data_IF_678376118820
#
_entry.id   IF_678376118820
#
_cell.length_a   1.000
_cell.length_b   1.000
_cell.length_c   1.000
_cell.angle_alpha   90.00
_cell.angle_beta   90.00
_cell.angle_gamma   90.00
#
_symmetry.space_group_name_H-M   'P 1'
#
loop_
_entity.id
_entity.type
_entity.pdbx_description
1 polymer ?
#
# COMPACT_ATOMS: atom_id res chain seq x y z
N UNK A 1 17.16 -9.92 -18.12
CA UNK A 1 17.49 -8.46 -17.16
C UNK A 1 18.41 -8.21 -16.48
N UNK A 2 19.44 -7.10 -16.57
CA UNK A 2 20.29 -7.32 -15.79
C UNK A 2 19.87 -6.92 -14.27
N UNK A 3 19.16 -6.46 -13.88
CA UNK A 3 18.49 -6.50 -12.89
C UNK A 3 18.48 -7.31 -11.63
N UNK A 4 18.13 -8.62 -12.69
CA UNK A 4 17.69 -9.82 -11.79
C UNK A 4 19.16 -10.27 -11.45
N UNK A 5 19.69 -10.20 -12.26
CA UNK A 5 21.18 -10.76 -11.53
C UNK A 5 22.15 -9.81 -10.67
N UNK A 6 22.71 -11.05 -9.18
CA UNK A 6 23.25 -10.41 -8.24
C UNK A 6 24.61 -10.01 -9.07
N UNK A 7 25.28 -9.20 -8.31
CA UNK A 7 26.03 -8.11 -9.12
C UNK A 7 27.01 -7.62 -7.29
N UNK A 8 28.01 -8.31 -7.39
CA UNK A 8 28.88 -7.57 -5.86
C UNK A 8 29.56 -6.50 -6.09
N UNK A 9 29.39 -5.55 -7.29
CA UNK A 9 30.14 -4.26 -7.59
C UNK A 9 28.84 -3.44 -7.11
N UNK A 10 29.64 -2.12 -6.83
CA UNK A 10 29.06 -0.93 -6.33
C UNK A 10 28.91 -0.78 -4.48
N UNK A 11 28.32 0.27 -4.35
CA UNK A 11 28.40 0.49 -2.68
C UNK A 11 27.40 -0.42 -1.89
N UNK A 12 27.14 -0.61 -0.32
CA UNK A 12 26.37 -1.54 -0.11
C UNK A 12 24.76 -0.81 0.07
N UNK A 13 24.51 0.63 -0.37
CA UNK A 13 23.37 1.09 -0.70
C UNK A 13 22.72 0.94 -2.22
N UNK A 14 23.87 0.60 -2.97
CA UNK A 14 23.51 0.64 -4.36
C UNK A 14 22.85 -0.88 -4.84
N UNK A 15 23.86 -1.77 -3.93
CA UNK A 15 23.28 -3.68 -3.97
C UNK A 15 22.40 -3.58 -3.30
N UNK A 16 21.71 -3.12 -2.35
CA UNK A 16 20.48 -2.98 -1.24
C UNK A 16 19.32 -2.44 -2.60
N UNK A 17 19.91 -1.29 -2.71
CA UNK A 17 18.47 -0.41 -4.14
C UNK A 17 18.22 -1.50 -5.31
N UNK A 18 19.14 -1.67 -5.83
CA UNK A 18 19.36 -3.43 -6.88
C UNK A 18 18.53 -4.30 -6.40
N UNK A 19 18.94 -5.03 -5.10
CA UNK A 19 17.80 -6.06 -4.82
C UNK A 19 16.73 -5.90 -4.52
N UNK A 20 16.16 -4.98 -3.59
CA UNK A 20 14.85 -4.23 -3.41
C UNK A 20 14.12 -4.28 -4.43
N UNK A 21 14.41 -3.11 -5.46
CA UNK A 21 13.86 -3.15 -7.26
C UNK A 21 13.60 -4.68 -7.60
N UNK A 22 14.79 -5.22 -7.72
CA UNK A 22 14.62 -6.71 -8.43
C UNK A 22 13.15 -7.18 -7.93
N UNK A 23 12.95 -7.92 -6.01
CA UNK A 23 12.50 -7.90 -5.41
C UNK A 23 11.19 -7.24 -5.49
N UNK A 24 10.67 -6.03 -5.61
CA UNK A 24 9.58 -5.11 -6.16
C UNK A 24 9.23 -5.07 -7.29
N UNK A 25 9.82 -5.48 -7.82
CA UNK A 25 9.33 -5.78 -9.45
C UNK A 25 8.68 -6.86 -9.95
N UNK A 26 9.67 -8.04 -8.93
CA UNK A 26 9.33 -9.68 -9.78
C UNK A 26 7.92 -9.52 -8.71
N UNK A 27 7.86 -9.23 -7.52
CA UNK A 27 6.49 -9.10 -6.73
C UNK A 27 5.45 -8.39 -7.82
N UNK A 28 5.63 -7.63 -8.05
CA UNK A 28 4.70 -6.82 -8.61
C UNK A 28 4.07 -7.14 -9.72
N UNK A 29 4.48 -7.39 -10.58
CA UNK A 29 4.48 -8.46 -12.09
C UNK A 29 3.88 -9.94 -11.53
N UNK A 30 3.87 -10.58 -10.51
CA UNK A 30 3.39 -11.79 -9.59
C UNK A 30 1.87 -11.08 -9.81
N UNK A 31 1.45 -10.18 -8.97
CA UNK A 31 0.58 -9.32 -8.24
C UNK A 31 -0.24 -9.56 -9.62
N UNK A 32 0.47 -8.35 -10.51
CA UNK A 32 -0.78 -8.40 -11.38
C UNK A 32 -0.69 -9.56 -12.53
N UNK A 33 -0.19 -10.33 -12.70
CA UNK A 33 -0.29 -11.54 -13.34
C UNK A 33 -1.21 -12.43 -12.26
N UNK A 34 -1.32 -12.53 -11.09
CA UNK A 34 -2.27 -13.15 -10.28
C UNK A 34 -3.88 -12.68 -10.63
N UNK A 35 -3.85 -11.02 -10.35
CA UNK A 35 -5.11 -10.10 -10.56
C UNK A 35 -5.97 -10.01 -12.07
N UNK A 36 -5.14 -10.28 -13.16
CA UNK A 36 -5.71 -10.47 -14.27
C UNK A 36 -5.37 -12.16 -14.50
N UNK A 37 -5.37 -12.92 -14.17
CA UNK A 37 -5.27 -14.30 -14.23
C UNK A 37 -4.23 -14.95 -15.65
N UNK A 38 -3.41 -13.39 -15.94
CA UNK A 38 -2.41 -14.35 -16.55
C UNK A 38 -0.74 -14.75 -16.36
N UNK A 39 -0.49 -15.52 -16.95
CA UNK A 39 1.36 -16.01 -16.58
C UNK A 39 2.02 -15.44 -16.50
N UNK A 40 2.63 -15.44 -15.33
CA UNK A 40 4.12 -14.68 -14.85
C UNK A 40 4.90 -13.78 -16.45
N UNK A 41 4.92 -12.86 -16.77
CA UNK A 41 5.97 -12.36 -17.64
C UNK A 41 7.06 -12.58 -17.22
N UNK A 42 7.57 -12.44 -15.73
CA UNK A 42 8.73 -12.90 -14.88
C UNK A 42 9.07 -14.49 -14.24
N UNK A 43 9.81 -15.48 -14.96
CA UNK A 43 9.01 -16.77 -14.58
C UNK A 43 10.17 -17.27 -13.42
N UNK A 44 11.08 -16.66 -13.24
CA UNK A 44 12.31 -16.81 -12.61
C UNK A 44 11.93 -15.75 -11.56
N UNK A 45 12.81 -16.26 -10.10
CA UNK A 45 12.89 -14.89 -9.10
C UNK A 45 14.21 -14.36 -9.66
N UNK A 46 14.32 -13.09 -9.09
CA UNK A 46 16.02 -12.39 -8.94
C UNK A 46 16.91 -13.39 -7.97
N UNK A 47 18.48 -13.25 -8.93
CA UNK A 47 19.31 -14.06 -8.04
C UNK A 47 19.12 -13.39 -6.63
N UNK A 48 19.19 -12.07 -6.51
CA UNK A 48 19.40 -11.63 -5.02
C UNK A 48 18.85 -12.26 -3.63
N UNK A 49 19.77 -12.15 -2.84
CA UNK A 49 18.92 -12.32 -1.45
C UNK A 49 17.69 -11.95 -1.63
N UNK A 50 16.75 -12.44 -0.68
CA UNK A 50 15.59 -11.80 0.16
C UNK A 50 16.27 -10.46 0.93
N UNK A 51 16.14 -9.41 1.16
CA UNK A 51 16.58 -8.59 2.01
C UNK A 51 15.69 -8.90 3.56
N UNK A 52 16.73 -9.60 4.11
CA UNK A 52 16.69 -10.02 5.41
C UNK A 52 16.02 -8.80 6.24
N UNK A 53 14.74 -9.01 6.70
CA UNK A 53 13.87 -8.35 7.52
C UNK A 53 14.65 -7.87 8.78
N UNK A 54 15.50 -8.58 9.77
CA UNK A 54 16.03 -8.51 11.16
C UNK A 54 17.28 -7.99 10.54
N UNK A 55 17.99 -7.50 9.44
CA UNK A 55 19.05 -6.53 9.31
C UNK A 55 19.04 -5.62 8.18
N UNK A 56 17.88 -5.74 7.88
CA UNK A 56 17.64 -4.62 7.17
C UNK A 56 16.02 -4.37 6.93
N UNK A 57 15.01 -2.96 7.88
CA UNK A 57 13.64 -3.09 8.08
C UNK A 57 12.97 -2.04 7.89
N UNK A 58 14.13 -1.65 6.97
CA UNK A 58 13.25 -0.64 5.90
C UNK A 58 11.84 -0.35 5.25
N UNK A 59 11.18 -1.44 5.33
CA UNK A 59 10.22 -1.44 4.31
C UNK A 59 8.76 -1.56 5.32
N UNK A 60 8.10 -0.35 5.04
CA UNK A 60 6.48 -0.82 5.54
C UNK A 60 5.82 -1.53 5.98
N UNK A 61 5.59 -2.60 5.08
CA UNK A 61 4.88 -3.76 4.83
C UNK A 61 5.58 -4.69 5.70
N UNK A 62 6.71 -5.00 5.92
CA UNK A 62 7.63 -5.53 6.90
C UNK A 62 6.55 -5.25 8.48
N UNK A 63 6.43 -4.45 8.98
CA UNK A 63 5.84 -3.69 9.91
C UNK A 63 4.46 -3.81 10.11
N UNK A 64 3.72 -3.85 9.11
CA UNK A 64 2.30 -4.41 8.45
C UNK A 64 2.14 -5.32 8.90
N UNK A 65 3.00 -6.47 8.27
CA UNK A 65 3.02 -7.80 8.48
C UNK A 65 2.84 -8.58 9.90
N UNK A 66 4.09 -7.87 10.98
CA UNK A 66 4.55 -7.82 12.62
C UNK A 66 3.08 -7.32 12.78
N UNK A 67 2.38 -6.46 12.95
CA UNK A 67 1.50 -5.77 13.42
C UNK A 67 0.36 -6.53 13.32
N UNK A 68 0.17 -7.27 11.95
CA UNK A 68 -0.68 -8.07 11.86
C UNK A 68 -1.07 -9.72 12.38
N UNK A 69 0.48 -10.33 12.93
CA UNK A 69 0.81 -11.19 13.21
C UNK A 69 0.83 -10.97 14.91
N UNK A 70 1.18 -9.95 15.53
CA UNK A 70 1.31 -10.16 16.56
C UNK A 70 0.08 -8.99 17.34
N UNK A 71 -0.17 -8.35 16.65
CA UNK A 71 -1.40 -8.06 17.49
C UNK A 71 -2.62 -8.58 18.07
N UNK A 72 -3.07 -9.65 17.71
CA UNK A 72 -3.94 -10.78 18.28
C UNK A 72 -3.09 -11.56 19.09
N UNK A 73 -1.85 -11.15 19.08
CA UNK A 73 -1.62 -12.10 20.76
C UNK A 73 -1.10 -10.97 21.78
N UNK A 74 -1.80 -10.19 21.62
CA UNK A 74 -1.65 -9.22 22.99
C UNK A 74 -2.33 -9.66 24.21
N UNK A 75 -3.42 -10.11 23.88
CA UNK A 75 -4.05 -10.65 25.71
C UNK A 75 -3.59 -12.24 25.82
N UNK A 76 -2.79 -12.87 25.19
CA UNK A 76 -2.03 -14.09 25.25
C UNK A 76 -0.91 -14.01 26.68
N UNK A 77 -1.02 -14.89 27.95
CA UNK A 77 -0.04 -14.93 28.86
C UNK A 77 1.38 -15.82 28.06
N UNK A 78 2.39 -14.93 28.09
CA UNK A 78 3.97 -15.26 27.29
C UNK A 78 4.76 -15.09 28.34
N UNK A 79 5.87 -15.47 28.33
CA UNK A 79 6.85 -15.62 29.49
C UNK A 79 8.31 -15.14 28.16
N UNK A 80 7.81 -14.87 26.52
CA UNK A 80 8.91 -15.01 25.88
C UNK A 80 9.44 -13.54 25.69
N UNK A 81 10.43 -13.24 25.44
CA UNK A 81 10.86 -11.57 25.03
C UNK A 81 11.69 -11.79 23.61
N UNK A 82 11.66 -10.67 22.64
CA UNK A 82 10.27 -9.43 23.55
C UNK A 82 9.34 -9.80 23.51
N UNK A 83 8.24 -9.46 24.76
CA UNK A 83 7.01 -9.37 24.55
C UNK A 83 5.72 -9.29 23.40
N UNK A 84 5.12 -9.48 23.04
CA UNK A 84 3.76 -9.08 21.83
C UNK A 84 3.73 -7.69 22.18
N UNK A 85 3.57 -7.23 23.38
CA UNK A 85 3.53 -5.76 23.37
C UNK A 85 4.68 -4.79 22.82
N UNK A 86 5.65 -5.56 23.42
CA UNK A 86 6.98 -4.82 22.70
C UNK A 86 7.04 -4.55 21.23
N UNK A 87 7.06 -6.21 21.06
CA UNK A 87 6.93 -6.11 19.56
C UNK A 87 6.05 -4.94 18.55
N UNK A 88 4.69 -5.08 19.17
CA UNK A 88 3.64 -4.29 18.77
C UNK A 88 4.15 -2.77 18.82
N UNK A 89 4.95 -2.86 19.70
CA UNK A 89 4.67 -1.21 20.07
C UNK A 89 6.42 -0.42 19.48
N UNK A 90 7.39 -1.44 18.74
CA UNK A 90 8.20 -1.29 18.14
C UNK A 90 7.95 -0.92 16.53
N UNK A 91 7.01 -2.09 16.13
CA UNK A 91 6.58 -2.04 15.03
C UNK A 91 5.67 -0.81 14.47
N UNK A 92 4.71 -0.44 15.34
CA UNK A 92 3.86 0.69 15.47
C UNK A 92 4.77 1.94 15.02
N UNK A 93 6.11 2.01 16.01
CA UNK A 93 6.93 3.50 15.89
C UNK A 93 7.90 3.26 14.98
N UNK A 94 8.27 2.23 14.47
CA UNK A 94 8.61 1.95 12.94
C UNK A 94 8.05 2.38 11.74
N UNK A 95 6.95 1.55 12.22
CA UNK A 95 5.81 2.23 10.76
C UNK A 95 5.44 3.86 10.87
N UNK A 96 5.34 4.00 11.74
CA UNK A 96 4.91 5.41 11.95
C UNK A 96 6.07 6.30 11.23
N UNK A 97 7.26 6.03 11.51
CA UNK A 97 8.57 6.72 11.43
C UNK A 97 8.95 6.69 9.68
N UNK A 98 8.43 5.95 9.12
CA UNK A 98 8.84 5.29 7.70
C UNK A 98 7.41 6.04 7.15
N UNK A 99 6.36 6.05 7.18
CA UNK A 99 5.59 6.96 6.61
C UNK A 99 5.89 7.89 6.28
N UNK A 100 6.27 8.71 7.88
CA UNK A 100 6.32 10.47 7.53
C UNK A 100 7.94 10.43 6.71
N UNK A 101 8.82 9.48 6.31
CA UNK A 101 9.69 9.47 5.69
C UNK A 101 9.41 9.84 4.30
N UNK A 102 8.93 8.60 3.85
CA UNK A 102 7.82 8.51 2.80
C UNK A 102 6.65 9.32 2.21
N UNK A 103 6.35 10.43 2.99
CA UNK A 103 5.71 11.40 2.87
C UNK A 103 7.11 12.64 2.31
N UNK A 104 7.67 12.60 3.25
CA UNK A 104 8.94 13.77 2.79
C UNK A 104 9.26 13.82 1.50
N UNK A 105 9.65 12.42 1.14
CA UNK A 105 10.24 11.79 -0.35
C UNK A 105 9.75 11.66 -1.61
N UNK A 106 7.99 11.12 -1.28
CA UNK A 106 7.36 10.91 -2.30
C UNK A 106 6.03 11.78 -2.01
N UNK A 107 5.74 12.10 -1.45
CA UNK A 107 4.61 12.84 -0.63
C UNK A 107 3.47 11.95 -1.09
N UNK A 108 2.55 12.27 -1.53
CA UNK A 108 1.17 11.32 -1.66
C UNK A 108 0.26 11.46 -2.92
N UNK A 109 1.42 12.05 -4.10
CA UNK A 109 -0.11 12.31 -5.13
C UNK A 109 0.09 11.34 -6.32
N UNK A 110 1.29 10.42 -6.18
CA UNK A 110 1.36 9.19 -7.21
C UNK A 110 0.82 7.95 -6.33
N UNK A 111 -0.36 7.06 -7.70
CA UNK A 111 -0.66 6.26 -6.79
C UNK A 111 0.34 5.26 -6.47
N UNK A 112 0.16 4.88 -4.95
CA UNK A 112 0.72 3.98 -4.62
C UNK A 112 -0.62 2.75 -4.08
N UNK A 113 -0.55 1.69 -4.28
CA UNK A 113 -1.26 0.32 -3.76
C UNK A 113 -0.99 -0.22 -2.51
N UNK A 114 0.15 -0.22 -1.94
CA UNK A 114 1.21 -0.48 -0.88
C UNK A 114 1.18 0.32 0.19
N UNK A 115 0.94 1.44 0.02
CA UNK A 115 1.22 2.99 0.97
C UNK A 115 -0.53 2.61 1.75
N UNK A 116 -1.47 2.21 1.22
CA UNK A 116 -3.05 2.81 1.66
C UNK A 116 -3.33 1.81 3.05
N UNK A 117 -3.10 0.69 2.80
CA UNK A 117 -2.89 -0.21 3.83
C UNK A 117 -2.10 0.16 5.53
N UNK A 118 -1.07 0.58 5.43
CA UNK A 118 -0.63 1.38 6.46
C UNK A 118 -0.96 2.63 7.14
N UNK A 119 -1.21 3.94 6.01
CA UNK A 119 -1.79 4.77 5.70
C UNK A 119 -3.12 4.47 6.82
N UNK A 120 -4.07 3.68 6.72
CA UNK A 120 -5.51 3.17 7.34
C UNK A 120 -4.93 2.47 8.73
N UNK A 121 -3.97 1.48 8.87
CA UNK A 121 -3.97 0.92 10.28
C UNK A 121 -3.44 2.45 11.17
N UNK A 122 -2.66 2.97 10.91
CA UNK A 122 -2.50 4.21 11.90
C UNK A 122 -3.42 4.78 11.77
N UNK A 123 -3.99 5.20 11.04
CA UNK A 123 -5.26 6.47 11.24
C UNK A 123 -6.36 5.36 12.24
N UNK A 124 -6.28 4.24 11.74
CA UNK A 124 -7.72 3.78 13.23
C UNK A 124 -6.58 3.52 14.37
N UNK A 125 -5.31 3.23 14.57
CA UNK A 125 -4.71 3.39 15.94
C UNK A 125 -4.45 4.42 16.23
N UNK A 126 -4.97 5.60 15.67
CA UNK A 126 -4.82 7.29 16.27
C UNK A 126 -6.08 7.37 17.13
N UNK A 127 -6.92 7.06 15.92
CA UNK A 127 -8.51 7.08 15.98
C UNK A 127 -8.58 6.70 17.50
N UNK A 128 -8.26 5.14 17.74
CA UNK A 128 -8.79 4.71 19.30
C UNK A 128 -7.87 4.83 20.26
N UNK A 129 -6.39 5.70 20.04
CA UNK A 129 -5.82 6.06 20.93
C UNK A 129 -6.58 7.46 21.50
N UNK A 130 -6.54 8.56 20.64
CA UNK A 130 -7.33 9.84 20.84
C UNK A 130 -9.07 9.71 21.80
N UNK A 131 -9.58 8.41 21.19
CA UNK A 131 -10.86 8.38 21.82
C UNK A 131 -10.94 7.79 23.42
N UNK A 132 -9.17 7.18 23.14
CA UNK A 132 -9.31 6.33 24.48
C UNK A 132 -8.81 7.24 25.60
N UNK A 133 -8.05 8.59 24.98
CA UNK A 133 -7.07 9.63 25.91
C UNK A 133 -8.00 10.23 27.27
N UNK A 134 -7.50 10.34 28.07
CA UNK A 134 -8.31 11.14 29.56
C UNK A 134 -7.49 12.42 29.64
N UNK A 135 -8.13 13.02 30.64
CA UNK A 135 -7.17 14.34 31.23
C UNK A 135 -5.82 14.30 31.78
N UNK A 136 -5.27 12.96 32.25
CA UNK A 136 -3.97 12.22 32.29
C UNK A 136 -2.82 12.23 30.93
N UNK A 137 -3.58 11.80 30.01
CA UNK A 137 -3.04 11.38 29.16
C UNK A 137 -1.99 13.18 28.19
N UNK A 138 -0.65 13.07 28.16
CA UNK A 138 0.59 14.41 27.64
C UNK A 138 -0.33 14.99 27.02
N UNK A 139 0.19 16.15 27.06
CA UNK A 139 -0.12 17.58 25.73
C UNK A 139 0.16 17.06 24.40
N UNK A 140 1.59 16.43 24.54
CA UNK A 140 3.00 16.29 23.46
C UNK A 140 2.42 14.99 22.82
N UNK A 141 1.67 13.99 23.63
CA UNK A 141 1.32 12.52 23.48
C UNK A 141 0.26 12.92 22.34
N UNK A 142 -0.72 13.49 22.73
CA UNK A 142 -2.02 14.06 21.87
C UNK A 142 -1.53 15.07 20.77
N UNK A 143 -0.96 15.56 20.91
CA UNK A 143 -0.47 16.44 19.55
C UNK A 143 0.07 15.24 18.26
N UNK A 144 1.19 14.43 18.68
CA UNK A 144 1.76 13.94 18.54
C UNK A 144 0.88 12.47 17.91
N UNK A 145 -0.20 12.59 18.20
CA UNK A 145 -1.17 11.69 17.70
C UNK A 145 -2.05 12.27 16.73
N UNK A 146 -2.45 13.09 16.77
CA UNK A 146 -3.51 14.56 15.87
C UNK A 146 -2.17 14.45 14.68
N UNK A 147 -1.35 14.63 14.80
CA UNK A 147 -0.40 15.23 13.95
C UNK A 147 -0.03 13.94 13.00
N UNK A 148 0.01 12.56 13.45
CA UNK A 148 -0.05 11.16 13.09
C UNK A 148 -1.21 11.15 11.89
N UNK A 149 -2.38 11.18 12.78
CA UNK A 149 -3.59 11.51 12.38
C UNK A 149 -4.11 12.41 10.77
N UNK A 150 -3.92 13.36 11.21
CA UNK A 150 -3.90 14.25 9.94
C UNK A 150 -2.80 13.85 8.83
N UNK A 151 -2.06 13.64 9.06
CA UNK A 151 -0.88 13.27 7.75
C UNK A 151 -1.28 11.98 7.26
N UNK A 152 -1.64 10.64 7.81
CA UNK A 152 -1.92 9.30 7.20
C UNK A 152 -3.70 9.84 6.83
N UNK A 153 -4.30 10.39 7.46
CA UNK A 153 -6.07 10.80 6.75
C UNK A 153 -5.38 12.32 5.44
N UNK A 154 -4.35 12.40 5.45
CA UNK A 154 -4.29 13.16 3.99
C UNK A 154 -3.43 12.19 2.89
N UNK A 155 -2.58 11.29 3.47
CA UNK A 155 -2.48 10.01 2.27
C UNK A 155 -3.85 9.48 1.64
N UNK A 156 -4.77 9.17 2.44
CA UNK A 156 -5.96 8.42 2.09
C UNK A 156 -6.58 9.41 1.34
N UNK A 157 -6.96 10.36 1.59
CA UNK A 157 -7.86 11.97 0.81
C UNK A 157 -6.80 11.94 -0.71
N UNK A 158 -5.75 11.97 -0.96
CA UNK A 158 -4.98 12.64 -1.82
C UNK A 158 -5.20 11.00 -2.80
N UNK A 159 -5.04 9.41 -2.10
CA UNK A 159 -4.88 8.32 -2.83
C UNK A 159 -6.46 7.98 -3.47
N UNK A 160 -7.32 8.72 -2.46
CA UNK A 160 -8.53 8.41 -3.33
C UNK A 160 -9.22 8.52 -4.90
N UNK A 161 -8.32 9.54 -5.70
CA UNK A 161 -8.40 9.67 -6.45
C UNK A 161 -8.04 8.82 -7.70
N UNK A 162 -7.33 7.48 -6.96
CA UNK A 162 -6.27 7.11 -8.47
C UNK A 162 -6.87 5.01 -7.65
N UNK A 163 -7.19 5.54 -6.56
CA UNK A 163 -8.12 4.26 -5.64
C UNK A 163 -8.97 3.96 -5.22
N UNK A 164 -9.42 3.25 -5.42
CA UNK A 164 -11.56 3.01 -4.76
C UNK A 164 -11.23 2.23 -3.25
N UNK A 165 -10.47 2.07 -3.16
CA UNK A 165 -10.18 1.50 -1.65
C UNK A 165 -9.62 2.65 -0.75
N UNK A 166 -8.81 3.42 -1.16
CA UNK A 166 -8.43 4.71 -0.60
C UNK A 166 -9.27 5.48 -0.41
N UNK A 167 -10.39 5.79 -1.37
CA UNK A 167 -11.68 6.63 -1.17
C UNK A 167 -12.92 5.71 0.07
N UNK A 168 -13.05 4.55 -0.14
CA UNK A 168 -13.57 4.13 1.19
C UNK A 168 -13.51 4.10 2.77
N UNK A 169 -11.99 3.76 2.67
CA UNK A 169 -11.13 3.69 3.62
C UNK A 169 -10.90 5.50 4.05
N UNK A 170 -10.92 6.36 3.73
CA UNK A 170 -10.71 7.52 4.11
C UNK A 170 -12.28 7.66 4.99
N UNK A 171 -13.33 7.42 4.18
CA UNK A 171 -14.54 8.02 4.72
C UNK A 171 -14.97 7.26 5.87
N UNK A 172 -14.58 5.82 6.04
CA UNK A 172 -14.45 5.10 7.50
C UNK A 172 -13.60 5.59 8.39
N UNK A 173 -12.62 6.18 8.30
CA UNK A 173 -11.44 6.60 9.39
C UNK A 173 -12.23 8.76 9.76
N UNK A 174 -12.65 9.09 8.63
CA UNK A 174 -13.16 10.59 8.80
C UNK A 174 -14.42 10.10 9.84
N UNK A 175 -15.32 9.62 9.32
CA UNK A 175 -16.33 9.12 10.37
C UNK A 175 -16.14 8.76 12.01
N UNK A 176 -15.05 8.03 11.39
CA UNK A 176 -14.76 7.86 13.11
C UNK A 176 -13.93 9.02 14.24
N UNK A 177 -13.28 10.24 13.34
CA UNK A 177 -12.78 10.90 13.71
C UNK A 177 -13.39 12.12 14.56
N UNK A 178 -13.25 12.54 15.86
CA UNK A 178 -13.80 13.27 16.86
C UNK A 178 -13.84 14.47 15.85
N UNK A 179 -15.18 15.46 16.14
CA UNK A 179 -15.27 16.66 15.62
C UNK A 179 -14.29 17.74 15.64
N UNK A 180 -13.38 18.23 16.44
CA UNK A 180 -12.49 18.45 16.95
C UNK A 180 -10.82 18.11 15.93
N UNK A 181 -11.09 16.96 15.62
CA UNK A 181 -9.80 16.63 14.86
C UNK A 181 -10.00 16.63 13.19
N UNK A 182 -11.48 16.68 12.74
CA UNK A 182 -12.09 16.78 11.50
C UNK A 182 -11.80 18.54 11.46
N UNK A 183 -12.29 19.37 12.50
CA UNK A 183 -12.23 20.62 12.23
C UNK A 183 -10.65 21.35 11.67
N UNK A 184 -9.38 19.97 12.82
CA UNK A 184 -8.18 20.45 12.41
C UNK A 184 -7.75 19.63 11.18
N UNK A 185 -7.95 18.47 11.08
CA UNK A 185 -7.75 17.88 9.92
C UNK A 185 -8.21 18.90 8.50
N UNK A 186 -9.28 19.89 8.42
CA UNK A 186 -9.61 20.71 7.77
C UNK A 186 -8.85 21.43 7.02
N UNK A 187 -8.15 22.08 8.55
CA UNK A 187 -7.47 23.50 8.58
C UNK A 187 -6.19 22.95 8.31
N UNK A 188 -4.99 22.02 8.52
CA UNK A 188 -4.42 21.78 8.24
C UNK A 188 -4.18 21.10 6.72
N UNK A 189 -5.01 20.73 6.04
CA UNK A 189 -5.03 20.09 4.94
C UNK A 189 -5.67 20.68 3.79
N UNK A 190 -6.49 22.33 4.11
CA UNK A 190 -6.53 22.97 3.27
C UNK A 190 -7.72 22.27 2.31
N UNK A 191 -8.52 21.51 2.88
CA UNK A 191 -9.48 20.44 2.76
C UNK A 191 -11.00 21.21 2.41
N UNK A 192 -11.63 21.18 0.67
CA UNK A 192 -13.13 21.35 0.70
C UNK A 192 -13.74 20.96 1.93
N UNK A 193 -14.96 21.52 2.25
CA UNK A 193 -16.03 21.28 2.96
C UNK A 193 -16.16 19.89 1.97
N UNK A 194 -17.22 20.51 0.93
CA UNK A 194 -17.77 19.62 0.26
C UNK A 194 -17.02 17.88 -0.11
N UNK A 195 -15.59 18.15 0.10
CA UNK A 195 -14.36 16.84 0.23
C UNK A 195 -15.07 15.81 0.86
N UNK A 196 -15.19 16.58 2.21
CA UNK A 196 -15.03 16.23 3.78
C UNK A 196 -16.67 15.20 3.96
N UNK A 197 -17.84 15.81 3.15
CA UNK A 197 -19.23 15.54 3.31
C UNK A 197 -20.21 15.12 2.25
N UNK A 198 -18.76 14.78 1.15
CA UNK A 198 -19.25 14.14 -0.19
C UNK A 198 -20.12 12.86 0.25
N UNK A 199 -20.66 12.14 -0.12
CA UNK A 199 -20.77 11.14 -0.35
C UNK A 199 -19.68 10.10 -0.82
N UNK A 200 -19.67 8.68 -0.50
CA UNK A 200 -18.34 7.70 -1.84
C UNK A 200 -19.04 7.79 -2.81
N UNK A 201 -18.68 8.75 -3.79
CA UNK A 201 -18.78 8.33 -5.18
C UNK A 201 -18.50 7.07 -5.41
N UNK A 202 -20.14 6.25 -5.18
CA UNK A 202 -20.18 4.84 -5.85
C UNK A 202 -19.51 4.65 -6.89
N UNK A 203 -18.38 3.97 -7.28
CA UNK A 203 -17.99 3.75 -8.42
C UNK A 203 -19.11 2.99 -9.44
N UNK A 204 -19.41 3.91 -10.36
CA UNK A 204 -20.14 3.44 -11.72
C UNK A 204 -19.31 2.51 -12.20
N UNK A 205 -20.00 1.26 -12.81
CA UNK A 205 -19.15 0.46 -12.90
C UNK A 205 -18.84 0.66 -14.45
N UNK A 206 -17.43 1.07 -14.59
CA UNK A 206 -16.99 1.45 -15.78
C UNK A 206 -16.48 -0.13 -16.44
N UNK A 207 -17.83 -0.37 -17.82
CA UNK A 207 -17.09 -1.37 -18.20
C UNK A 207 -15.77 -1.41 -19.10
N UNK A 208 -14.79 -1.85 -18.83
CA UNK A 208 -13.44 -1.36 -19.35
C UNK A 208 -14.03 -2.47 -20.94
N UNK A 209 -13.57 -1.75 -22.16
CA UNK A 209 -13.04 -1.76 -22.87
C UNK A 209 -11.79 -2.92 -23.33
N UNK A 210 -11.21 -2.85 -22.77
CA UNK A 210 -10.58 -4.12 -22.66
C UNK A 210 -11.05 -5.47 -21.51
N UNK A 211 -11.82 -6.51 -22.35
CA UNK A 211 -12.56 -7.40 -21.51
C UNK A 211 -11.41 -8.30 -20.57
N UNK A 212 -11.45 -8.18 -19.42
CA UNK A 212 -10.99 -9.58 -18.95
C UNK A 212 -11.19 -10.40 -18.70
N UNK A 213 -10.97 -11.18 -19.87
CA UNK A 213 -11.42 -12.57 -20.44
C UNK A 213 -11.38 -13.54 -19.22
N UNK A 214 -12.19 -13.84 -18.66
CA UNK A 214 -12.23 -15.14 -17.45
C UNK A 214 -11.88 -16.27 -18.62
N UNK A 215 -10.61 -16.71 -18.37
CA UNK A 215 -10.39 -18.11 -19.68
C UNK A 215 -10.28 -19.34 -18.42
N UNK A 216 -10.87 -20.59 -19.04
CA UNK A 216 -10.92 -21.37 -18.55
C UNK A 216 -9.43 -22.24 -18.39
N UNK A 217 -9.18 -22.85 -17.97
CA UNK A 217 -7.18 -23.25 -17.59
C UNK A 217 -7.11 -24.06 -19.36
N UNK A 218 -7.77 -24.50 -20.11
CA UNK A 218 -8.14 -25.75 -20.93
C UNK A 218 -7.21 -24.82 -22.62
N UNK A 219 -7.43 -22.77 -22.13
CA UNK A 219 -7.76 -21.93 -22.98
C UNK A 219 -5.97 -21.53 -23.35
N UNK A 220 -5.12 -21.42 -22.13
CA UNK A 220 -4.04 -20.80 -21.96
C UNK A 220 -3.41 -20.94 -23.01
N UNK A 221 -3.38 -21.73 -24.29
CA UNK A 221 -2.31 -22.19 -25.74
C UNK A 221 -3.09 -20.77 -26.35
N UNK A 222 -3.86 -20.27 -26.56
CA UNK A 222 -4.28 -19.44 -27.43
C UNK A 222 -4.16 -18.01 -27.12
N UNK A 223 -3.50 -17.63 -26.16
CA UNK A 223 -3.17 -16.42 -25.27
C UNK A 223 -2.22 -16.21 -25.20
N UNK A 224 -1.09 -17.13 -25.55
CA UNK A 224 0.47 -16.94 -25.75
C UNK A 224 0.47 -15.50 -26.37
N UNK A 225 1.23 -14.82 -26.49
CA UNK A 225 1.40 -13.06 -26.98
C UNK A 225 1.59 -13.37 -28.39
N UNK A 226 2.25 -14.44 -29.14
CA UNK A 226 2.32 -14.63 -30.57
C UNK A 226 1.02 -14.82 -31.05
N UNK A 227 0.39 -15.63 -30.70
CA UNK A 227 -0.94 -15.69 -31.27
C UNK A 227 -2.04 -15.15 -31.21
N UNK A 228 -1.89 -13.97 -29.99
CA UNK A 228 -2.48 -13.03 -29.44
C UNK A 228 -2.37 -11.42 -30.97
N UNK A 229 -0.66 -11.80 -31.31
CA UNK A 229 -0.50 -10.70 -32.12
C UNK A 229 -0.97 -10.99 -33.17
N UNK A 230 -0.78 -12.25 -33.62
CA UNK A 230 -1.10 -12.95 -35.19
C UNK A 230 -2.87 -12.85 -35.20
N UNK A 231 -3.78 -12.49 -34.22
CA UNK A 231 -5.29 -12.92 -34.21
C UNK A 231 -5.65 -11.20 -34.30
N UNK A 232 -4.99 -10.27 -33.83
CA UNK A 232 -4.30 -8.70 -33.90
C UNK A 232 -4.21 -8.05 -35.09
N UNK A 233 -3.42 -8.56 -35.72
CA UNK A 233 -2.59 -8.56 -37.62
C UNK A 233 -3.76 -8.61 -38.47
N UNK A 234 -4.88 -10.02 -37.99
CA UNK A 234 -5.77 -9.82 -38.84
C UNK A 234 -7.01 -9.07 -38.93
N UNK A 235 -6.94 -8.48 -37.43
CA UNK A 235 -8.14 -7.00 -37.07
C UNK A 235 -8.00 -5.99 -37.77
N UNK A 236 -6.43 -5.62 -38.09
CA UNK A 236 -5.92 -4.52 -38.65
C UNK A 236 -6.07 -4.50 -39.97
N UNK A 237 -6.73 -5.32 -40.92
CA UNK A 237 -6.55 -5.34 -42.16
C UNK A 237 -7.71 -5.13 -42.97
N UNK A 238 -8.66 -5.20 -42.31
CA UNK A 238 -10.22 -5.11 -42.66
C UNK A 238 -10.99 -3.58 -42.94
N UNK A 239 -10.05 -2.19 -42.46
CA UNK A 239 -10.41 -0.72 -42.86
C UNK A 239 -9.62 -0.39 -43.94
N UNK A 240 -9.36 -1.10 -44.48
CA UNK A 240 -8.87 -0.23 -46.08
C UNK A 240 -9.57 -0.62 -47.07
N UNK A 241 -10.43 -0.77 -47.20
CA UNK A 241 -11.26 -0.60 -48.90
C UNK A 241 -12.66 -0.18 -48.81
N UNK A 242 -12.89 1.35 -49.25
CA UNK A 242 -13.84 2.12 -49.68
C UNK A 242 -13.53 2.67 -51.12
#
# INVERSE_FOLDING_TARGET
>A
MRLFRANPGGTRRDRLGRAYTAWAYYNWETLVGFSFMFAPLLSDPPEWPLPDATTEPECMYYYHLILTLFKPLLDIPTEKIPSPHQIVTDATRYLQTLVRIYYLRHGYEAMDLFIVIPLMLLASDCVDALDAANSQTPSDQLESLRSTLILVTMGLVTQRKNHYLANALFHVIRGRMRPADVALFRTAGNIDANVLNGKPDMAVAVRSHWPVSIVKKEEKEKQVLKNLVDSYAHLSIENGNS
#
